data_IF_315015693548
#
_entry.id   IF_315015693548
#
_cell.length_a   1.000
_cell.length_b   1.000
_cell.length_c   1.000
_cell.angle_alpha   90.00
_cell.angle_beta   90.00
_cell.angle_gamma   90.00
#
_symmetry.space_group_name_H-M   'P 1'
#
loop_
_entity.id
_entity.type
_entity.pdbx_description
1 polymer ?
#
# COMPACT_ATOMS: atom_id res chain seq x y z
N UNK A 1 -48.79 45.68 -13.30
CA UNK A 1 -48.04 44.21 -13.22
C UNK A 1 -47.01 43.67 -14.09
N UNK A 2 -46.14 43.79 -12.86
CA UNK A 2 -44.45 44.26 -13.41
C UNK A 2 -43.94 43.13 -14.15
N UNK A 3 -44.24 42.54 -14.90
CA UNK A 3 -43.79 41.34 -15.63
C UNK A 3 -42.06 41.35 -15.44
N UNK A 4 -41.17 42.13 -15.60
CA UNK A 4 -39.92 42.71 -15.38
C UNK A 4 -39.27 41.85 -13.63
N UNK A 5 -40.45 41.77 -12.66
CA UNK A 5 -39.84 41.35 -11.47
C UNK A 5 -39.38 39.97 -11.62
N UNK A 6 -40.80 39.02 -12.59
CA UNK A 6 -40.22 37.56 -12.74
C UNK A 6 -38.87 37.27 -13.26
N UNK A 7 -38.56 37.95 -13.92
CA UNK A 7 -37.19 37.91 -14.54
C UNK A 7 -35.93 38.41 -13.38
N UNK A 8 -36.12 39.11 -12.67
CA UNK A 8 -35.12 39.68 -11.84
C UNK A 8 -34.82 38.18 -11.36
N UNK A 9 -36.03 37.59 -10.73
CA UNK A 9 -36.11 36.76 -9.37
C UNK A 9 -34.75 35.49 -10.54
N UNK A 10 -35.86 35.29 -11.66
CA UNK A 10 -34.49 34.05 -12.24
C UNK A 10 -33.09 34.39 -12.43
N UNK A 11 -32.89 35.53 -12.95
CA UNK A 11 -31.71 36.18 -12.82
C UNK A 11 -31.03 35.79 -11.54
N UNK A 12 -31.08 35.93 -10.50
CA UNK A 12 -30.71 35.96 -9.30
C UNK A 12 -30.53 34.38 -8.67
N UNK A 13 -31.58 33.91 -9.11
CA UNK A 13 -31.87 31.97 -8.34
C UNK A 13 -30.54 31.65 -9.41
N UNK A 14 -30.41 31.81 -10.61
CA UNK A 14 -29.36 31.34 -11.71
C UNK A 14 -28.19 31.76 -10.98
N UNK A 15 -28.08 33.40 -10.84
CA UNK A 15 -26.51 33.79 -10.14
C UNK A 15 -26.13 33.45 -9.16
N UNK A 16 -27.26 33.18 -7.70
CA UNK A 16 -27.02 32.28 -7.18
C UNK A 16 -26.38 30.52 -6.83
N UNK A 17 -27.55 30.12 -7.57
CA UNK A 17 -26.61 28.68 -7.93
C UNK A 17 -25.88 28.51 -8.71
N UNK A 18 -25.03 29.73 -9.94
CA UNK A 18 -23.88 29.60 -9.84
C UNK A 18 -22.87 30.28 -9.07
N UNK A 19 -22.88 30.73 -8.67
CA UNK A 19 -21.99 31.05 -7.03
C UNK A 19 -22.01 30.16 -6.42
N UNK A 20 -22.79 29.11 -6.00
CA UNK A 20 -22.52 28.14 -5.52
C UNK A 20 -22.12 27.07 -5.81
N UNK A 21 -22.56 26.59 -7.37
CA UNK A 21 -21.46 25.84 -7.90
C UNK A 21 -20.14 25.81 -8.34
N UNK A 22 -19.76 27.67 -8.59
CA UNK A 22 -18.41 27.72 -8.36
C UNK A 22 -17.53 27.91 -7.53
N UNK A 23 -18.40 28.24 -6.14
CA UNK A 23 -17.87 28.07 -4.62
C UNK A 23 -17.98 26.52 -4.77
N UNK A 24 -18.42 25.81 -4.55
CA UNK A 24 -18.26 24.46 -4.06
C UNK A 24 -17.03 23.62 -5.21
N UNK A 25 -17.13 24.12 -6.45
CA UNK A 25 -16.15 23.24 -7.60
C UNK A 25 -15.18 24.08 -7.13
N UNK A 26 -14.55 25.32 -6.55
CA UNK A 26 -13.06 25.98 -6.37
C UNK A 26 -12.88 25.48 -4.86
N UNK A 27 -13.81 24.84 -3.97
CA UNK A 27 -13.40 24.03 -2.77
C UNK A 27 -13.02 22.56 -3.11
N UNK A 28 -13.73 21.80 -3.61
CA UNK A 28 -13.79 20.63 -4.13
C UNK A 28 -11.77 20.30 -4.57
N UNK A 29 -12.13 21.50 -5.77
CA UNK A 29 -10.64 21.62 -6.25
C UNK A 29 -9.77 21.96 -5.01
N UNK A 30 -9.56 22.64 -4.49
CA UNK A 30 -8.41 22.69 -3.31
C UNK A 30 -8.37 21.62 -2.24
N UNK A 31 -9.49 20.94 -1.98
CA UNK A 31 -9.31 20.08 -1.36
C UNK A 31 -8.64 18.72 -1.91
N UNK A 32 -9.36 18.50 -3.39
CA UNK A 32 -8.84 17.23 -4.29
C UNK A 32 -7.38 17.67 -4.43
N UNK A 33 -6.75 18.81 -4.51
CA UNK A 33 -5.36 19.21 -4.86
C UNK A 33 -4.29 18.77 -3.51
N UNK A 34 -4.94 18.60 -2.48
CA UNK A 34 -4.22 19.00 -0.88
C UNK A 34 -4.04 17.12 -1.21
N UNK A 35 -5.40 16.29 -1.09
CA UNK A 35 -5.16 14.71 -1.22
C UNK A 35 -4.39 14.42 -2.58
N UNK A 36 -4.16 14.59 -3.58
CA UNK A 36 -2.89 14.59 -4.97
C UNK A 36 -2.02 14.42 -4.31
N UNK A 37 -2.00 15.50 -3.49
CA UNK A 37 -0.39 16.24 -2.94
C UNK A 37 0.29 15.20 -1.99
N UNK A 38 -0.79 14.74 -1.02
CA UNK A 38 -0.23 13.75 -0.11
C UNK A 38 -0.21 12.45 -0.14
N UNK A 39 -0.99 12.03 -1.34
CA UNK A 39 -0.94 10.76 -2.33
C UNK A 39 0.70 10.98 -3.34
N UNK A 40 0.90 11.77 -3.80
CA UNK A 40 2.36 11.82 -4.09
C UNK A 40 3.37 11.31 -3.56
N UNK A 41 3.35 12.36 -2.31
CA UNK A 41 4.44 12.38 -1.04
C UNK A 41 4.61 11.05 -0.17
N UNK A 42 3.19 10.26 -0.08
CA UNK A 42 3.13 8.65 0.15
C UNK A 42 4.02 8.27 -0.86
N UNK A 43 3.78 8.01 -1.85
CA UNK A 43 3.74 8.07 -2.62
C UNK A 43 5.58 7.80 -3.42
N UNK A 44 5.94 9.10 -3.13
CA UNK A 44 7.50 8.77 -3.14
C UNK A 44 7.72 8.59 -1.95
N UNK A 45 7.55 8.65 -0.33
CA UNK A 45 8.38 7.43 0.61
C UNK A 45 8.10 6.20 0.18
N UNK A 46 7.22 5.56 -0.03
CA UNK A 46 7.05 4.29 -0.60
C UNK A 46 7.91 3.47 -1.93
N UNK A 47 7.48 4.59 -2.26
CA UNK A 47 8.58 4.55 -3.55
C UNK A 47 10.08 4.42 -2.94
N UNK A 48 10.87 4.78 -2.38
CA UNK A 48 12.39 5.26 -1.39
C UNK A 48 12.38 3.73 -0.92
N UNK A 49 11.46 2.86 0.35
CA UNK A 49 11.33 2.38 0.76
C UNK A 49 11.32 0.85 -0.23
N UNK A 50 10.12 1.03 -1.14
CA UNK A 50 10.75 0.20 -2.39
C UNK A 50 12.10 -0.38 -3.21
N UNK A 51 12.73 1.00 -3.11
CA UNK A 51 13.89 1.42 -3.51
C UNK A 51 14.93 0.56 -2.63
N UNK A 52 14.69 1.04 -1.33
CA UNK A 52 15.72 0.58 -0.42
C UNK A 52 15.31 -1.02 -0.33
N UNK A 53 14.34 -1.70 -0.22
CA UNK A 53 14.18 -3.33 0.21
C UNK A 53 14.83 -3.87 -1.30
N UNK A 54 14.74 -3.35 -2.55
CA UNK A 54 15.03 -4.12 -4.10
C UNK A 54 16.75 -4.19 -3.68
N UNK A 55 17.10 -2.78 -2.80
CA UNK A 55 18.89 -2.59 -2.94
C UNK A 55 18.90 -3.91 -2.01
N UNK A 56 18.15 -3.94 -0.87
CA UNK A 56 18.75 -4.96 0.26
C UNK A 56 18.20 -6.45 -0.21
N UNK A 57 17.28 -6.47 -1.21
CA UNK A 57 17.31 -8.07 -1.66
C UNK A 57 17.84 -8.28 -2.79
N UNK A 58 18.92 -7.28 -3.72
CA UNK A 58 20.10 -7.30 -4.28
C UNK A 58 21.00 -8.04 -3.87
N UNK A 59 21.60 -7.02 -2.79
CA UNK A 59 22.64 -7.15 -1.73
C UNK A 59 22.21 -8.66 -1.00
N UNK A 60 21.45 -8.85 -0.68
CA UNK A 60 21.30 -10.27 -0.21
C UNK A 60 21.47 -11.69 -1.56
N UNK A 61 20.86 -10.94 -2.17
CA UNK A 61 21.59 -11.69 -3.51
C UNK A 61 22.55 -12.02 -4.00
N UNK A 62 23.26 -11.11 -4.08
CA UNK A 62 24.66 -10.71 -4.14
C UNK A 62 25.48 -11.35 -3.33
N UNK A 63 24.94 -11.52 -1.59
CA UNK A 63 26.10 -12.15 -0.87
C UNK A 63 25.49 -13.63 -0.24
N UNK A 64 24.41 -14.49 -1.00
CA UNK A 64 23.57 -15.65 -0.87
C UNK A 64 22.90 -15.80 -2.40
N UNK A 65 24.56 -16.06 -3.61
CA UNK A 65 24.43 -16.59 -4.73
C UNK A 65 24.10 -18.65 -3.77
N UNK A 66 22.75 -18.46 -3.87
CA UNK A 66 21.97 -19.84 -3.87
C UNK A 66 22.23 -20.89 -4.81
N UNK A 67 23.39 -20.84 -5.50
CA UNK A 67 23.67 -21.60 -6.42
C UNK A 67 23.18 -23.42 -6.05
N UNK A 68 21.71 -23.29 -5.77
CA UNK A 68 21.19 -24.45 -6.23
C UNK A 68 21.47 -25.23 -7.28
N UNK A 69 22.64 -25.77 -7.23
CA UNK A 69 23.17 -27.01 -8.38
C UNK A 69 22.05 -28.05 -8.32
N UNK A 70 20.88 -27.59 -9.47
CA UNK A 70 20.13 -28.81 -9.65
C UNK A 70 21.13 -30.53 -9.64
N UNK A 71 20.91 -31.35 -8.10
CA UNK A 71 21.73 -32.29 -8.07
C UNK A 71 22.10 -32.36 -6.11
N UNK A 72 22.07 -30.81 -5.94
CA UNK A 72 23.36 -30.86 -4.55
C UNK A 72 22.52 -31.39 -3.43
N UNK A 73 21.01 -31.84 -3.58
CA UNK A 73 20.46 -32.16 -2.42
C UNK A 73 20.96 -34.08 -2.50
N UNK A 74 21.64 -34.24 -2.92
CA UNK A 74 22.15 -35.56 -3.24
C UNK A 74 23.05 -36.00 -2.31
N UNK A 75 24.02 -35.18 -2.70
CA UNK A 75 25.47 -34.70 -2.10
C UNK A 75 25.46 -34.03 -0.24
N UNK A 76 24.16 -33.80 0.06
CA UNK A 76 24.54 -32.88 1.11
C UNK A 76 24.48 -33.55 2.38
N UNK A 77 25.25 -33.09 3.34
CA UNK A 77 25.49 -33.53 5.22
C UNK A 77 23.83 -33.64 5.21
N UNK A 78 23.14 -34.14 5.76
CA UNK A 78 21.79 -34.25 6.69
C UNK A 78 22.00 -33.18 7.82
N UNK A 79 22.30 -32.85 8.00
CA UNK A 79 22.89 -31.42 9.43
C UNK A 79 22.27 -30.51 8.26
N UNK A 80 23.21 -30.16 7.02
CA UNK A 80 22.53 -29.29 6.33
C UNK A 80 21.49 -28.83 5.46
N UNK A 81 20.85 -30.29 5.19
CA UNK A 81 19.47 -30.51 4.41
C UNK A 81 18.70 -30.42 5.69
N UNK A 82 18.49 -30.51 6.95
CA UNK A 82 17.88 -30.14 7.81
C UNK A 82 17.22 -28.80 8.13
N UNK A 83 18.45 -27.70 8.08
CA UNK A 83 18.89 -26.63 8.50
C UNK A 83 18.04 -25.84 6.88
N UNK A 84 18.30 -26.41 5.93
CA UNK A 84 17.85 -25.89 4.35
C UNK A 84 16.30 -26.23 4.41
N UNK A 85 15.63 -27.29 4.72
CA UNK A 85 14.67 -27.15 5.16
C UNK A 85 13.37 -26.33 6.63
N UNK A 86 14.51 -26.28 7.72
CA UNK A 86 13.85 -25.24 8.55
C UNK A 86 13.77 -23.98 7.99
N UNK A 87 14.92 -23.58 7.61
CA UNK A 87 14.85 -22.25 7.22
C UNK A 87 13.61 -21.68 5.52
N UNK A 88 13.42 -22.79 4.74
CA UNK A 88 12.38 -23.56 3.74
C UNK A 88 10.78 -23.13 4.64
N UNK A 89 10.71 -23.98 5.29
CA UNK A 89 9.84 -23.98 6.10
C UNK A 89 9.18 -23.20 7.09
N UNK A 90 10.06 -22.44 7.55
CA UNK A 90 9.63 -20.95 8.13
C UNK A 90 9.37 -20.07 7.52
N UNK A 91 10.12 -19.33 5.89
CA UNK A 91 10.15 -18.77 5.27
C UNK A 91 8.02 -19.00 4.33
N UNK A 92 8.24 -20.16 4.12
CA UNK A 92 6.52 -21.03 4.15
C UNK A 92 5.63 -20.28 5.01
N UNK A 93 5.81 -20.50 6.05
CA UNK A 93 4.79 -20.09 7.93
C UNK A 93 4.79 -18.32 7.11
N UNK A 94 5.87 -17.60 7.36
CA UNK A 94 5.74 -16.20 6.82
C UNK A 94 5.01 -15.64 5.88
N UNK A 95 5.13 -16.45 4.79
CA UNK A 95 4.87 -15.88 3.38
C UNK A 95 3.08 -15.97 3.45
N UNK A 96 2.56 -16.62 3.87
CA UNK A 96 1.05 -17.37 4.70
C UNK A 96 0.55 -16.60 5.34
N UNK A 97 1.57 -16.05 6.28
CA UNK A 97 0.87 -14.97 7.54
C UNK A 97 1.17 -14.09 6.77
N UNK A 98 1.82 -13.04 6.26
CA UNK A 98 1.88 -11.99 5.19
C UNK A 98 0.40 -12.03 4.57
N UNK A 99 0.19 -13.06 3.95
CA UNK A 99 -1.10 -13.09 3.10
C UNK A 99 -2.09 -12.72 3.75
N UNK A 100 -2.57 -13.78 5.02
CA UNK A 100 -3.52 -13.30 5.92
C UNK A 100 -3.67 -12.14 6.30
N UNK A 101 -2.75 -11.30 6.54
CA UNK A 101 -2.48 -10.25 7.26
C UNK A 101 -2.96 -8.77 5.87
N UNK A 102 -2.28 -9.34 5.12
CA UNK A 102 -2.99 -8.27 3.86
C UNK A 102 -4.40 -8.53 3.56
N UNK A 103 -5.09 -9.66 3.59
CA UNK A 103 -6.27 -10.19 3.33
C UNK A 103 -7.24 -9.44 4.69
N UNK A 104 -6.78 -9.34 5.84
CA UNK A 104 -7.89 -9.07 6.45
C UNK A 104 -7.54 -7.16 6.70
N UNK A 105 -6.43 -6.67 6.43
CA UNK A 105 -6.18 -5.26 6.30
C UNK A 105 -7.13 -4.74 5.01
N UNK A 106 -7.22 -5.45 3.93
CA UNK A 106 -8.06 -5.36 2.77
C UNK A 106 -9.57 -5.28 3.48
N UNK A 107 -9.96 -5.80 4.20
CA UNK A 107 -11.47 -6.15 4.71
C UNK A 107 -11.68 -5.14 5.75
N UNK A 108 -10.86 -4.07 6.42
CA UNK A 108 -10.46 -3.34 7.18
C UNK A 108 -10.72 -4.26 8.67
N UNK A 109 -10.68 -5.71 9.13
CA UNK A 109 -10.84 -6.44 10.10
C UNK A 109 -9.93 -6.62 10.64
N UNK A 110 -10.18 -6.51 12.05
CA UNK A 110 -8.62 -6.53 13.40
C UNK A 110 -7.96 -7.62 13.05
N UNK A 111 -6.46 -7.61 13.44
CA UNK A 111 -5.61 -8.47 13.03
C UNK A 111 -5.49 -9.06 14.34
N UNK A 112 -4.96 -10.45 14.15
CA UNK A 112 -4.69 -11.20 15.97
C UNK A 112 -3.61 -10.79 16.34
N UNK A 113 -3.44 -10.54 17.63
CA UNK A 113 -2.44 -10.35 18.27
C UNK A 113 -1.13 -11.09 18.20
N UNK A 114 -1.44 -12.36 18.08
CA UNK A 114 -0.42 -13.45 17.60
C UNK A 114 0.08 -12.93 16.23
N UNK A 115 -0.43 -12.48 15.32
CA UNK A 115 -0.19 -12.21 13.77
C UNK A 115 0.91 -10.48 14.24
N UNK A 116 0.12 -10.27 15.20
CA UNK A 116 0.95 -8.55 14.84
C UNK A 116 2.57 -9.41 15.95
N UNK A 117 2.35 -9.91 16.51
CA UNK A 117 4.05 -10.13 17.76
C UNK A 117 4.68 -10.84 16.41
N UNK A 118 4.41 -12.16 15.59
CA UNK A 118 4.90 -12.25 14.91
C UNK A 118 5.74 -11.24 13.59
N UNK A 119 4.96 -10.47 13.17
CA UNK A 119 5.78 -9.42 12.70
C UNK A 119 6.48 -8.14 13.18
N UNK A 120 6.16 -7.94 14.37
CA UNK A 120 7.12 -7.43 15.04
C UNK A 120 8.66 -8.17 15.86
N UNK A 121 8.37 -9.78 15.98
CA UNK A 121 9.91 -9.90 15.92
C UNK A 121 10.69 -10.41 14.53
N UNK A 122 10.50 -10.02 13.75
CA UNK A 122 10.64 -10.10 12.29
C UNK A 122 11.61 -8.77 11.97
N UNK A 123 11.04 -7.38 12.06
CA UNK A 123 11.32 -5.92 11.55
C UNK A 123 11.92 -5.68 12.73
#
# INVERSE_FOLDING_TARGET
MPWWSWILIWVALVALALLFVVLMGLKVWRDGLKTLHAVNEVGEQLGTHWAECSEAAAQAQKGEARSTVPGAAVFATPEKMKDDYLAAKEARQFSRLQQRVARRKERGQLQSLRDIKALQDVG
#
